data_IF_251633833275
#
_entry.id   IF_251633833275
#
_cell.length_a   1.000
_cell.length_b   1.000
_cell.length_c   1.000
_cell.angle_alpha   90.00
_cell.angle_beta   90.00
_cell.angle_gamma   90.00
#
_symmetry.space_group_name_H-M   'P 1'
#
loop_
_entity.id
_entity.type
_entity.pdbx_description
1 polymer ?
#
# COMPACT_ATOMS: atom_id res chain seq x y z
N UNK A 1 -2.79 -10.72 -18.70
CA UNK A 1 -2.69 -11.73 -17.54
C UNK A 1 -3.24 -10.31 -15.81
N UNK A 2 -4.39 -10.56 -15.42
CA UNK A 2 -4.89 -9.90 -14.72
C UNK A 2 -4.76 -10.70 -13.21
N UNK A 3 -4.96 -9.89 -12.20
CA UNK A 3 -4.28 -10.41 -10.37
C UNK A 3 -5.42 -11.59 -10.28
N UNK A 4 -6.97 -11.26 -10.70
CA UNK A 4 -7.78 -12.20 -10.30
C UNK A 4 -7.87 -13.35 -11.47
N UNK A 5 -6.54 -13.39 -12.60
CA UNK A 5 -6.60 -15.04 -12.99
C UNK A 5 -5.35 -15.34 -12.12
N UNK A 6 -4.60 -15.54 -11.36
CA UNK A 6 -3.82 -15.72 -10.04
C UNK A 6 -4.26 -17.00 -9.22
N UNK A 7 -4.67 -17.86 -9.66
CA UNK A 7 -4.80 -18.83 -8.70
C UNK A 7 -4.51 -19.32 -7.59
N UNK A 8 -2.73 -18.95 -7.63
CA UNK A 8 -1.73 -19.43 -7.00
C UNK A 8 -2.27 -18.78 -5.31
N UNK A 9 -2.06 -19.60 -4.43
CA UNK A 9 -2.18 -18.82 -2.78
C UNK A 9 -0.62 -18.37 -2.71
N UNK A 10 -0.32 -17.42 -1.74
CA UNK A 10 1.27 -17.20 -0.97
C UNK A 10 1.46 -17.96 -0.20
N UNK A 11 2.81 -18.39 0.03
CA UNK A 11 3.29 -19.37 0.26
C UNK A 11 2.74 -18.85 2.40
N UNK A 12 2.44 -19.53 3.19
CA UNK A 12 1.70 -19.40 4.24
C UNK A 12 3.50 -18.88 4.74
N UNK A 13 3.42 -16.95 5.09
CA UNK A 13 4.80 -16.51 6.01
C UNK A 13 4.40 -17.01 7.38
N UNK A 14 5.65 -18.00 8.28
CA UNK A 14 5.64 -18.19 9.40
C UNK A 14 5.90 -16.86 10.53
N UNK A 15 5.33 -17.06 11.47
CA UNK A 15 5.56 -15.70 12.35
C UNK A 15 5.40 -14.60 12.08
N UNK A 16 4.06 -14.16 10.84
CA UNK A 16 4.06 -12.79 10.75
C UNK A 16 4.92 -12.36 9.92
N UNK A 17 6.18 -12.45 9.20
CA UNK A 17 7.00 -12.05 8.60
C UNK A 17 6.47 -11.18 7.22
N UNK A 18 5.71 -11.01 7.38
CA UNK A 18 4.84 -10.75 5.77
C UNK A 18 6.07 -9.78 4.95
N UNK A 19 6.43 -9.06 6.01
CA UNK A 19 7.64 -7.68 5.27
C UNK A 19 8.41 -8.43 5.11
N UNK A 20 9.59 -9.42 5.50
CA UNK A 20 10.75 -9.88 4.56
C UNK A 20 10.28 -10.80 3.85
N UNK A 21 8.96 -11.43 3.54
CA UNK A 21 8.26 -12.12 2.59
C UNK A 21 8.12 -11.07 1.61
N UNK A 22 7.96 -10.04 1.46
CA UNK A 22 7.40 -8.82 0.07
C UNK A 22 8.92 -8.62 -0.43
N UNK A 23 9.87 -8.27 0.30
CA UNK A 23 10.81 -7.81 0.50
C UNK A 23 11.68 -9.19 -0.59
N UNK A 24 11.88 -10.40 0.11
CA UNK A 24 12.40 -11.25 -0.58
C UNK A 24 11.30 -11.56 -2.28
N UNK A 25 10.20 -11.53 -2.38
CA UNK A 25 9.73 -11.37 -3.89
C UNK A 25 9.92 -10.42 -4.93
N UNK A 26 10.22 -9.11 -4.11
CA UNK A 26 10.80 -7.86 -4.74
C UNK A 26 12.21 -7.81 -5.46
N UNK A 27 12.98 -8.57 -4.65
CA UNK A 27 14.43 -8.91 -4.85
C UNK A 27 14.71 -9.93 -5.95
N UNK A 28 14.22 -10.77 -6.32
CA UNK A 28 13.60 -11.68 -6.94
C UNK A 28 13.14 -11.14 -8.40
N UNK A 29 12.01 -10.19 -8.34
CA UNK A 29 11.39 -9.04 -9.49
C UNK A 29 12.65 -8.13 -9.86
N UNK A 30 12.90 -7.76 -9.09
CA UNK A 30 14.12 -6.26 -9.27
C UNK A 30 15.36 -7.61 -9.87
N UNK A 31 15.89 -8.45 -9.77
CA UNK A 31 16.81 -9.40 -10.44
C UNK A 31 16.59 -9.64 -11.57
N UNK A 32 15.44 -9.70 -12.21
CA UNK A 32 14.62 -9.77 -13.70
C UNK A 32 14.84 -8.97 -14.29
N UNK A 33 14.08 -7.77 -13.80
CA UNK A 33 14.30 -6.08 -14.32
C UNK A 33 15.60 -5.76 -14.64
N UNK A 34 16.57 -5.83 -13.79
CA UNK A 34 17.96 -5.62 -14.20
C UNK A 34 18.54 -6.28 -14.89
N UNK A 35 18.03 -7.32 -15.54
CA UNK A 35 18.54 -8.62 -16.53
C UNK A 35 17.75 -7.96 -17.66
N UNK A 36 16.44 -7.52 -17.65
CA UNK A 36 15.80 -7.42 -19.03
C UNK A 36 15.74 -5.94 -19.47
N UNK A 37 15.50 -4.77 -18.35
CA UNK A 37 15.25 -3.48 -18.65
C UNK A 37 16.57 -3.12 -18.45
N UNK A 38 18.06 -3.58 -17.44
CA UNK A 38 19.22 -2.72 -17.97
C UNK A 38 18.96 -1.94 -16.50
N UNK A 39 18.49 -2.20 -15.71
CA UNK A 39 18.04 -0.85 -14.40
C UNK A 39 19.46 -1.52 -13.50
N UNK A 40 20.03 -0.64 -12.53
CA UNK A 40 21.40 -0.80 -11.93
C UNK A 40 21.40 -1.49 -11.00
N UNK A 41 22.64 -2.65 -10.20
CA UNK A 41 22.63 -2.83 -9.16
C UNK A 41 22.19 -2.57 -8.07
N UNK A 42 21.38 -3.07 -6.78
CA UNK A 42 21.20 -2.26 -5.64
C UNK A 42 22.07 -2.43 -4.77
N UNK A 43 21.80 -1.98 -3.31
CA UNK A 43 21.79 -0.64 -3.57
C UNK A 43 22.81 0.77 -4.56
N UNK A 44 22.04 1.40 -4.59
CA UNK A 44 22.84 2.74 -5.46
C UNK A 44 23.20 3.66 -4.73
N UNK A 45 24.74 3.94 -5.04
CA UNK A 45 24.60 5.31 -5.03
C UNK A 45 24.05 6.40 -5.06
N UNK A 46 23.63 6.84 -3.69
CA UNK A 46 22.76 8.22 -3.90
C UNK A 46 23.19 9.45 -4.08
N UNK A 47 24.52 9.35 -4.01
CA UNK A 47 25.42 10.59 -3.95
C UNK A 47 25.62 10.96 -5.75
N UNK A 48 25.23 10.25 -6.68
CA UNK A 48 25.35 9.98 -8.05
C UNK A 48 23.97 10.58 -8.74
N UNK A 49 24.17 11.82 -10.13
CA UNK A 49 23.16 12.04 -10.72
C UNK A 49 21.90 10.59 -11.33
N UNK A 50 22.57 9.61 -11.84
CA UNK A 50 21.89 8.81 -11.85
C UNK A 50 20.87 7.95 -11.04
N UNK A 51 21.59 7.85 -10.23
CA UNK A 51 20.66 7.20 -8.71
C UNK A 51 19.62 8.02 -8.63
N UNK A 52 19.99 9.12 -8.62
CA UNK A 52 18.80 10.12 -8.10
C UNK A 52 17.84 10.53 -8.76
N UNK A 53 18.20 10.33 -9.67
CA UNK A 53 17.07 10.20 -11.19
C UNK A 53 15.65 8.87 -11.12
N UNK A 54 16.59 7.87 -10.61
CA UNK A 54 15.83 6.74 -10.42
C UNK A 54 14.99 6.48 -9.42
N UNK A 55 15.70 7.21 -8.07
CA UNK A 55 15.02 6.93 -6.80
C UNK A 55 13.64 8.27 -6.63
N UNK A 56 14.15 9.60 -7.58
CA UNK A 56 12.88 10.41 -7.71
C UNK A 56 11.56 10.07 -8.90
N UNK A 57 12.36 8.82 -9.22
CA UNK A 57 11.00 8.06 -9.98
C UNK A 57 10.49 7.29 -9.40
N UNK A 58 10.85 6.36 -8.36
CA UNK A 58 10.19 5.19 -7.66
C UNK A 58 9.47 5.94 -6.64
N UNK A 59 9.89 7.60 -6.47
CA UNK A 59 9.08 8.83 -5.26
C UNK A 59 7.92 8.86 -6.15
N UNK A 60 7.79 9.29 -7.29
CA UNK A 60 6.96 9.66 -8.26
C UNK A 60 5.71 8.71 -8.48
N UNK A 61 6.08 7.29 -8.35
CA UNK A 61 5.73 6.14 -8.99
C UNK A 61 4.77 5.80 -7.77
N UNK A 62 5.16 5.90 -6.36
CA UNK A 62 4.32 5.58 -5.39
C UNK A 62 3.39 6.92 -5.17
N UNK A 63 3.62 8.19 -5.36
CA UNK A 63 2.65 8.92 -5.24
C UNK A 63 1.53 8.68 -6.22
N UNK A 64 1.96 8.37 -7.70
CA UNK A 64 1.06 8.02 -8.57
C UNK A 64 -0.19 6.83 -7.89
N UNK A 65 0.58 5.79 -7.79
CA UNK A 65 -0.16 4.57 -7.65
C UNK A 65 -1.18 4.80 -6.04
N UNK A 66 -0.78 5.65 -5.19
CA UNK A 66 -1.86 5.90 -4.11
C UNK A 66 -2.59 7.01 -4.85
N UNK A 67 -2.08 8.04 -5.70
CA UNK A 67 -3.59 8.78 -6.28
C UNK A 67 -4.56 7.52 -6.80
N UNK A 68 -3.92 6.70 -7.98
CA UNK A 68 -5.23 6.37 -8.45
C UNK A 68 -5.67 5.35 -7.17
N UNK A 69 -5.26 5.26 -6.56
CA UNK A 69 -5.89 3.96 -5.74
C UNK A 69 -7.39 5.10 -5.22
N UNK A 70 -6.62 6.50 -4.63
CA UNK A 70 -7.85 7.44 -4.25
C UNK A 70 -9.08 7.60 -5.21
N UNK A 71 -8.76 8.00 -6.89
CA UNK A 71 -9.62 8.13 -7.39
C UNK A 71 -10.62 6.69 -7.69
N UNK A 72 -10.62 5.31 -6.98
CA UNK A 72 -10.73 4.56 -7.19
C UNK A 72 -11.70 4.58 -6.02
N UNK A 73 -11.19 4.93 -4.78
CA UNK A 73 -12.03 5.22 -3.50
C UNK A 73 -13.30 6.42 -3.88
N UNK A 74 -12.76 7.34 -4.77
CA UNK A 74 -14.04 8.63 -4.76
C UNK A 74 -15.14 7.86 -5.52
N UNK A 75 -14.89 6.71 -6.91
CA UNK A 75 -15.96 6.41 -7.20
C UNK A 75 -17.16 5.55 -6.30
N UNK A 76 -16.43 4.72 -5.51
CA UNK A 76 -17.18 4.54 -4.41
C UNK A 76 -17.81 4.96 -3.31
N UNK A 77 -17.10 6.60 -3.11
CA UNK A 77 -18.00 7.29 -2.52
C UNK A 77 -19.22 7.28 -3.60
N UNK A 78 -18.95 8.14 -4.43
CA UNK A 78 -20.01 8.58 -5.37
C UNK A 78 -21.34 7.51 -5.34
N UNK A 79 -20.92 6.47 -5.78
CA UNK A 79 -22.11 5.46 -5.66
C UNK A 79 -22.46 4.97 -4.77
N UNK A 80 -21.87 4.71 -3.34
CA UNK A 80 -22.60 4.66 -1.96
C UNK A 80 -23.34 6.27 -1.54
N UNK A 81 -23.07 7.26 -1.80
CA UNK A 81 -23.97 8.60 -1.88
C UNK A 81 -25.42 8.77 -2.61
N UNK A 82 -25.09 8.12 -4.18
CA UNK A 82 -25.95 8.34 -4.82
C UNK A 82 -27.32 7.53 -4.56
N UNK A 83 -26.79 5.96 -3.96
CA UNK A 83 -28.03 5.09 -4.27
C UNK A 83 -28.69 4.85 -2.42
N UNK A 84 -27.88 5.36 -1.27
CA UNK A 84 -28.08 5.05 -0.53
C UNK A 84 -27.86 3.66 -0.05
N UNK A 85 -26.89 2.84 -0.81
CA UNK A 85 -26.70 1.49 -0.49
C UNK A 85 -26.68 1.09 0.51
N UNK A 86 -27.10 1.60 1.30
CA UNK A 86 -27.40 0.82 3.08
C UNK A 86 -29.43 0.53 2.93
N UNK A 87 -30.34 1.08 2.02
CA UNK A 87 -31.31 0.83 1.79
C UNK A 87 -32.00 -0.55 1.12
N UNK A 88 -32.83 -1.08 1.48
CA UNK A 88 -33.39 -2.61 0.81
C UNK A 88 -33.36 -2.61 -0.59
N UNK A 89 -32.87 -1.70 -1.54
CA UNK A 89 -33.62 -1.64 -2.88
C UNK A 89 -31.87 -0.84 -3.35
N UNK A 90 -31.26 -1.70 -3.82
CA UNK A 90 -30.04 -1.66 -4.38
C UNK A 90 -30.02 -2.13 -5.63
N UNK A 91 -28.94 -1.70 -6.95
CA UNK A 91 -29.03 -2.04 -8.39
C UNK A 91 -27.95 -2.70 -8.15
N UNK A 92 -28.48 -4.31 -7.99
CA UNK A 92 -27.02 -5.07 -8.57
C UNK A 92 -26.02 -4.93 -9.33
N UNK A 93 -25.76 -4.17 -10.53
CA UNK A 93 -24.67 -3.45 -11.40
C UNK A 93 -24.27 -2.23 -10.68
N UNK A 94 -24.79 -1.66 -10.07
CA UNK A 94 -24.18 -0.35 -9.39
C UNK A 94 -23.32 -1.07 -8.23
N UNK A 95 -23.90 -1.69 -7.40
CA UNK A 95 -23.07 -2.73 -6.54
C UNK A 95 -22.15 -3.90 -6.82
N UNK A 96 -21.61 -4.59 -8.06
CA UNK A 96 -20.73 -5.12 -8.41
C UNK A 96 -19.82 -3.45 -8.95
N UNK A 97 -20.59 -2.67 -9.41
CA UNK A 97 -19.08 -1.34 -9.90
C UNK A 97 -18.99 -0.92 -8.14
N UNK A 98 -19.17 -0.82 -7.61
CA UNK A 98 -18.62 -0.58 -6.49
C UNK A 98 -17.44 -1.37 -5.36
N UNK A 99 -17.93 -2.59 -5.94
CA UNK A 99 -17.10 -3.73 -5.78
C UNK A 99 -15.56 -3.77 -6.40
N UNK A 100 -15.88 -3.52 -7.76
CA UNK A 100 -14.63 -3.49 -8.59
C UNK A 100 -14.16 -2.63 -8.92
N UNK A 101 -14.50 -1.12 -8.63
CA UNK A 101 -13.47 -0.01 -7.67
C UNK A 101 -13.02 -0.48 -5.95
N UNK A 102 -13.65 -0.82 -5.50
CA UNK A 102 -12.87 -1.32 -3.91
C UNK A 102 -11.79 -2.22 -4.35
N UNK A 103 -11.66 -3.42 -5.62
CA UNK A 103 -10.78 -3.48 -6.05
C UNK A 103 -9.50 -3.31 -6.33
N UNK A 104 -9.99 -2.57 -7.36
CA UNK A 104 -8.62 -1.48 -8.03
C UNK A 104 -7.69 -0.78 -6.94
N UNK A 105 -8.87 -0.39 -6.08
CA UNK A 105 -8.35 0.55 -5.01
C UNK A 105 -7.31 -0.32 -4.24
N UNK A 106 -7.65 -1.83 -4.26
CA UNK A 106 -6.61 -2.76 -3.30
C UNK A 106 -5.42 -3.04 -4.30
N UNK A 107 -5.79 -3.12 -5.48
CA UNK A 107 -5.01 -3.14 -6.74
C UNK A 107 -3.06 -2.67 -6.90
N UNK A 108 -3.84 -1.07 -6.59
CA UNK A 108 -3.51 0.24 -6.98
C UNK A 108 -2.12 0.47 -5.38
N UNK A 109 -3.11 -0.11 -4.03
CA UNK A 109 -2.37 0.04 -3.03
C UNK A 109 -0.97 -1.12 -3.00
N UNK A 110 -1.27 -2.51 -3.89
CA UNK A 110 0.01 -2.99 -3.79
C UNK A 110 0.73 -2.51 -5.03
N UNK A 111 0.19 -2.19 -5.53
CA UNK A 111 1.33 -1.38 -6.99
C UNK A 111 2.43 -0.25 -6.22
N UNK A 112 1.59 0.74 -5.17
CA UNK A 112 2.54 1.62 -4.11
C UNK A 112 3.24 0.65 -3.87
N UNK A 113 2.74 -0.21 -2.70
CA UNK A 113 4.16 -1.39 -2.48
C UNK A 113 4.92 -1.74 -2.90
N UNK A 114 4.69 -1.76 -4.39
CA UNK A 114 5.89 -2.09 -4.97
C UNK A 114 7.05 -1.34 -5.09
N UNK A 115 6.42 -0.19 -6.01
CA UNK A 115 7.40 0.85 -5.85
C UNK A 115 7.71 1.22 -4.83
N UNK A 116 7.39 1.29 -3.26
CA UNK A 116 8.15 1.31 -2.06
C UNK A 116 9.15 0.83 -1.80
N UNK A 117 8.68 -0.57 -2.28
CA UNK A 117 9.89 -1.99 -1.68
C UNK A 117 10.89 -1.63 -2.96
N UNK A 118 10.46 -0.98 -4.03
CA UNK A 118 11.93 -0.78 -5.17
C UNK A 118 12.45 0.52 -4.11
N UNK A 119 11.96 1.33 -3.59
CA UNK A 119 12.74 2.57 -3.39
C UNK A 119 13.32 2.33 -1.84
N UNK A 120 12.82 1.50 -0.60
CA UNK A 120 13.47 0.81 0.16
C UNK A 120 14.83 0.10 -0.53
N UNK A 121 14.94 -0.81 -1.06
CA UNK A 121 15.93 -1.68 -1.78
C UNK A 121 16.88 -0.81 -2.44
N UNK A 122 16.81 -0.07 -3.18
CA UNK A 122 17.60 0.86 -3.71
C UNK A 122 17.95 1.74 -2.94
N UNK A 123 17.44 2.37 -2.01
CA UNK A 123 18.01 3.21 -1.22
C UNK A 123 18.90 2.57 0.39
N UNK A 124 19.09 1.42 0.33
CA UNK A 124 19.59 0.43 0.96
C UNK A 124 19.16 0.55 2.79
N UNK A 125 17.87 -0.01 2.37
CA UNK A 125 16.90 0.09 3.48
C UNK A 125 16.45 -1.16 4.12
N UNK A 126 16.79 -2.06 4.69
CA UNK A 126 16.54 -3.55 4.88
C UNK A 126 14.99 -3.43 5.99
N UNK A 127 14.18 -4.41 5.92
CA UNK A 127 13.14 -5.14 6.88
C UNK A 127 13.64 -4.70 8.44
N UNK A 128 15.20 -5.13 8.75
CA UNK A 128 15.32 -4.62 10.08
C UNK A 128 15.80 -3.60 10.14
N UNK A 129 15.62 -2.39 9.37
CA UNK A 129 16.45 -0.80 9.99
C UNK A 129 15.07 -0.40 9.96
N UNK A 130 13.88 -0.69 9.39
CA UNK A 130 12.45 -0.35 9.87
C UNK A 130 12.19 -0.99 11.03
N UNK A 131 12.35 -2.01 11.71
CA UNK A 131 12.21 -2.41 12.53
C UNK A 131 13.02 -1.61 14.26
N UNK A 132 14.11 -1.31 13.54
CA UNK A 132 14.90 -0.68 14.68
C UNK A 132 14.27 0.61 14.53
N UNK A 133 14.31 1.54 13.95
CA UNK A 133 13.52 2.75 13.70
C UNK A 133 11.91 2.72 14.95
N UNK A 134 11.32 1.96 14.09
CA UNK A 134 9.99 1.42 15.34
C UNK A 134 10.33 1.39 16.81
N UNK A 135 10.59 0.55 16.76
CA UNK A 135 11.87 0.58 18.20
C UNK A 135 12.01 1.71 19.14
N UNK A 136 12.45 2.44 18.08
CA UNK A 136 13.44 3.47 19.22
C UNK A 136 12.28 5.00 18.80
N UNK A 137 11.28 4.63 18.04
CA UNK A 137 9.56 5.50 18.06
C UNK A 137 8.89 5.41 19.48
N UNK A 138 8.58 3.77 19.36
CA UNK A 138 8.11 3.21 20.62
C UNK A 138 8.62 3.60 21.78
N UNK A 139 9.51 3.53 22.09
CA UNK A 139 10.72 4.18 23.73
C UNK A 139 10.22 5.50 23.42
N UNK A 140 10.15 6.49 22.59
CA UNK A 140 10.06 7.78 22.93
C UNK A 140 8.67 8.47 23.35
N UNK A 141 7.64 7.44 23.11
CA UNK A 141 6.06 7.45 22.59
C UNK A 141 5.31 6.40 23.44
N UNK A 142 5.76 6.42 24.61
CA UNK A 142 5.06 4.78 25.33
C UNK A 142 3.57 5.12 25.25
N UNK A 143 2.95 5.77 24.86
CA UNK A 143 1.72 5.85 24.73
C UNK A 143 0.68 5.14 24.15
N UNK A 144 1.41 4.10 22.43
CA UNK A 144 1.11 3.43 21.89
C UNK A 144 -0.01 2.49 22.14
N UNK A 145 0.57 1.60 22.99
CA UNK A 145 -0.14 0.22 23.47
C UNK A 145 0.35 -0.99 22.59
N UNK A 146 1.44 -0.22 21.92
CA UNK A 146 1.91 -1.48 20.93
C UNK A 146 2.93 -2.56 21.27
N UNK A 147 2.71 -3.61 21.27
CA UNK A 147 3.68 -4.70 21.99
C UNK A 147 4.98 -5.21 21.61
N UNK A 148 5.49 -5.23 22.02
CA UNK A 148 6.99 -5.75 21.30
C UNK A 148 6.91 -6.69 20.38
N UNK A 149 6.08 -7.24 20.76
CA UNK A 149 6.41 -8.65 19.79
C UNK A 149 5.02 -8.90 19.00
N UNK A 150 4.60 -7.94 18.45
CA UNK A 150 4.17 -8.01 17.15
C UNK A 150 5.00 -7.92 16.10
N UNK A 151 4.92 -8.67 14.58
CA UNK A 151 5.68 -8.81 13.65
C UNK A 151 5.70 -7.62 12.97
N UNK A 152 7.11 -6.91 12.54
CA UNK A 152 7.72 -5.80 12.21
C UNK A 152 6.16 -5.06 11.51
N UNK A 153 5.41 -6.07 9.94
CA UNK A 153 4.68 -5.28 9.49
C UNK A 153 3.37 -4.75 10.12
N UNK A 154 2.95 -5.22 11.06
CA UNK A 154 1.71 -5.37 11.72
C UNK A 154 2.08 -4.23 12.75
N UNK A 155 3.07 -3.82 13.29
CA UNK A 155 3.72 -2.88 14.07
C UNK A 155 3.73 -1.63 13.39
N UNK A 156 4.05 -1.89 12.02
CA UNK A 156 4.61 -0.68 11.74
C UNK A 156 3.17 -0.04 10.75
N UNK A 157 2.32 -0.68 10.76
CA UNK A 157 0.75 -0.38 10.16
C UNK A 157 -0.02 0.43 11.83
N UNK A 158 -0.23 -0.44 12.72
CA UNK A 158 -0.23 0.08 14.35
C UNK A 158 0.38 1.63 14.54
N UNK A 159 1.77 1.69 14.47
CA UNK A 159 2.15 2.97 14.57
C UNK A 159 2.00 4.20 13.42
N UNK A 160 1.74 3.37 12.62
CA UNK A 160 1.09 4.26 11.08
C UNK A 160 0.24 4.92 11.32
N UNK A 161 -1.02 4.37 12.00
CA UNK A 161 -2.30 4.66 12.04
C UNK A 161 -2.64 5.41 13.53
N UNK A 162 -1.44 5.17 14.29
CA UNK A 162 -1.13 5.42 15.88
C UNK A 162 -1.15 7.50 15.49
N UNK A 163 0.10 7.34 14.95
CA UNK A 163 0.66 8.91 13.82
C UNK A 163 -0.96 9.62 13.49
N UNK A 164 -0.92 8.99 12.85
CA UNK A 164 -2.36 9.58 11.86
C UNK A 164 -3.76 10.27 12.67
N UNK A 165 -3.68 9.19 13.44
CA UNK A 165 -4.69 9.63 14.45
C UNK A 165 -4.39 10.77 15.89
N UNK A 166 -3.33 10.33 16.07
CA UNK A 166 -2.85 11.40 17.10
C UNK A 166 -2.32 12.93 16.75
N UNK A 167 -2.61 13.45 15.25
CA UNK A 167 -2.23 14.44 14.39
C UNK A 167 -3.30 15.80 14.31
N UNK A 168 -3.20 16.89 15.02
CA UNK A 168 -3.92 17.53 15.27
C UNK A 168 -4.15 17.97 14.43
N UNK A 169 -3.94 18.14 13.03
CA UNK A 169 -3.92 18.45 11.39
C UNK A 169 -5.25 17.15 11.25
N UNK A 170 -5.36 16.05 11.58
CA UNK A 170 -6.09 14.63 10.95
C UNK A 170 -7.02 14.69 11.67
N UNK A 171 -8.11 15.43 11.33
CA UNK A 171 -9.66 15.14 12.11
C UNK A 171 -10.42 13.87 11.79
N UNK A 172 -9.95 12.57 12.21
CA UNK A 172 -10.29 11.29 11.97
C UNK A 172 -11.54 11.62 13.13
N UNK A 173 -12.60 11.61 13.06
CA UNK A 173 -13.64 11.40 13.98
C UNK A 173 -13.60 9.80 14.13
N UNK A 174 -13.68 9.55 15.42
CA UNK A 174 -14.05 8.16 15.89
C UNK A 174 -14.35 7.29 14.81
N UNK A 175 -14.61 6.08 14.18
CA UNK A 175 -15.40 5.49 13.55
C UNK A 175 -16.47 5.19 14.29
N UNK A 176 -17.69 5.86 14.35
CA UNK A 176 -19.01 5.53 14.43
C UNK A 176 -18.76 4.04 14.09
N UNK A 177 -19.33 3.27 15.17
CA UNK A 177 -19.42 1.80 15.03
C UNK A 177 -20.55 1.67 14.11
N UNK A 178 -20.49 2.03 12.80
CA UNK A 178 -21.81 0.78 11.43
C UNK A 178 -22.29 -0.48 11.61
N UNK A 179 -23.24 -1.02 11.92
CA UNK A 179 -23.77 -2.25 12.13
C UNK A 179 -22.41 -3.12 11.32
N UNK A 180 -22.43 -4.24 11.30
CA UNK A 180 -20.74 -4.64 10.94
C UNK A 180 -21.11 -5.73 9.80
N UNK A 181 -22.52 -5.89 9.47
CA UNK A 181 -22.85 -7.76 9.37
C UNK A 181 -23.61 -6.96 7.44
N UNK A 182 -24.12 -6.43 7.32
CA UNK A 182 -24.99 -6.38 5.78
C UNK A 182 -23.93 -7.31 4.67
N UNK A 183 -22.67 -6.30 4.66
CA UNK A 183 -22.53 -6.76 3.29
C UNK A 183 -21.56 -7.75 3.29
N UNK A 184 -21.04 -8.34 4.56
CA UNK A 184 -20.58 -9.65 4.21
C UNK A 184 -21.47 -10.94 4.39
N UNK A 185 -22.03 -10.78 5.04
CA UNK A 185 -23.63 -12.14 5.38
C UNK A 185 -23.99 -11.92 4.03
N UNK A 186 -24.27 -10.80 3.13
CA UNK A 186 -25.01 -11.12 1.70
C UNK A 186 -23.63 -11.67 0.58
N UNK A 187 -23.04 -11.43 1.34
CA UNK A 187 -21.42 -11.91 0.19
C UNK A 187 -21.42 -13.23 0.11
N UNK A 188 -21.01 -13.68 1.53
CA UNK A 188 -21.07 -15.15 1.81
C UNK A 188 -22.15 -16.33 1.24
N UNK A 189 -23.23 -15.49 1.44
CA UNK A 189 -24.68 -15.70 0.89
C UNK A 189 -24.42 -15.61 -0.43
N UNK A 190 -24.08 -14.98 -1.68
CA UNK A 190 -24.28 -14.97 -2.94
C UNK A 190 -23.26 -15.80 -3.56
N UNK A 191 -21.43 -16.13 -2.83
CA UNK A 191 -21.03 -17.19 -3.08
C UNK A 191 -21.78 -18.28 -3.57
N UNK A 192 -22.76 -19.02 -2.77
CA UNK A 192 -23.46 -20.13 -2.47
C UNK A 192 -24.42 -20.46 -3.76
N UNK A 193 -24.52 -19.47 -4.53
CA UNK A 193 -26.21 -19.67 -5.28
C UNK A 193 -25.97 -19.71 -6.73
N UNK A 194 -25.12 -19.30 -7.27
CA UNK A 194 -24.72 -18.58 -8.71
C UNK A 194 -23.76 -19.08 -9.70
N UNK A 195 -23.40 -20.20 -10.19
CA UNK A 195 -22.43 -20.63 -11.17
C UNK A 195 -22.17 -20.26 -12.53
N UNK A 196 -23.47 -18.94 -13.04
CA UNK A 196 -23.69 -18.64 -14.51
C UNK A 196 -23.88 -17.33 -14.40
N UNK A 197 -23.79 -16.44 -13.03
CA UNK A 197 -23.83 -15.17 -13.44
C UNK A 197 -22.14 -14.79 -13.83
N UNK A 198 -22.19 -13.96 -15.12
CA UNK A 198 -21.06 -13.45 -15.62
C UNK A 198 -20.68 -12.30 -14.70
N UNK A 199 -19.19 -12.35 -13.91
CA UNK A 199 -18.50 -11.19 -13.33
C UNK A 199 -17.81 -11.70 -11.43
N UNK A 200 -19.28 -12.35 -11.05
CA UNK A 200 -19.03 -12.23 -9.43
C UNK A 200 -17.79 -13.48 -9.34
N UNK A 201 -17.58 -14.35 -10.23
CA UNK A 201 -17.00 -15.49 -9.87
C UNK A 201 -15.47 -15.39 -9.77
N UNK A 202 -14.81 -14.29 -10.02
CA UNK A 202 -13.68 -14.24 -10.10
C UNK A 202 -13.22 -13.12 -8.60
N UNK A 203 -14.00 -12.40 -8.23
CA UNK A 203 -13.73 -11.69 -6.92
C UNK A 203 -13.75 -12.37 -5.90
N UNK A 204 -12.15 -12.09 -5.00
CA UNK A 204 -11.33 -12.99 -4.14
C UNK A 204 -12.06 -12.17 -3.35
N UNK A 205 -12.96 -12.49 -1.63
CA UNK A 205 -13.35 -11.96 -0.96
C UNK A 205 -12.33 -11.32 0.17
N UNK A 206 -11.13 -10.95 -0.13
CA UNK A 206 -10.28 -11.05 0.40
C UNK A 206 -9.78 -9.42 0.10
N UNK A 207 -10.36 -9.01 -1.18
CA UNK A 207 -10.21 -7.80 -1.69
C UNK A 207 -11.38 -6.66 -0.92
N UNK A 208 -12.41 -7.65 -0.76
CA UNK A 208 -13.45 -6.52 0.02
C UNK A 208 -13.20 -6.45 1.01
N UNK A 209 -12.90 -6.96 2.26
CA UNK A 209 -12.46 -6.36 3.05
C UNK A 209 -11.78 -5.18 3.67
N UNK A 210 -10.91 -4.37 2.51
CA UNK A 210 -10.96 -3.09 2.67
C UNK A 210 -11.77 -2.42 2.33
N UNK A 211 -13.38 -2.90 2.27
CA UNK A 211 -14.42 -2.11 2.05
C UNK A 211 -15.02 -2.03 3.24
N UNK A 212 -14.38 -2.97 4.35
CA UNK A 212 -15.39 -3.01 5.67
C UNK A 212 -15.20 -1.44 6.41
N UNK A 213 -13.42 -1.42 6.45
CA UNK A 213 -13.08 -0.16 6.84
C UNK A 213 -13.55 1.46 6.15
N UNK A 214 -13.89 1.13 4.82
CA UNK A 214 -14.19 3.00 4.25
C UNK A 214 -14.98 3.52 4.51
N UNK A 215 -16.12 2.69 5.36
CA UNK A 215 -17.46 3.55 6.04
C UNK A 215 -17.01 4.18 6.85
N UNK A 216 -16.01 3.89 7.55
CA UNK A 216 -15.75 4.36 8.73
C UNK A 216 -14.71 5.93 8.56
N UNK A 217 -13.88 6.04 7.58
CA UNK A 217 -13.48 6.88 7.22
C UNK A 217 -14.43 8.26 5.98
N UNK A 218 -14.26 9.03 6.82
CA UNK A 218 -14.52 9.92 5.90
C UNK A 218 -13.63 10.13 4.53
N UNK A 219 -14.28 10.80 3.58
CA UNK A 219 -13.16 11.10 2.41
C UNK A 219 -12.16 11.75 2.49
N UNK A 220 -12.51 12.87 3.05
CA UNK A 220 -11.26 13.89 3.69
C UNK A 220 -10.31 13.09 4.51
N UNK A 221 -10.39 12.04 5.29
CA UNK A 221 -9.53 11.57 6.10
C UNK A 221 -8.38 10.73 5.19
N UNK A 222 -9.15 10.14 4.05
CA UNK A 222 -7.78 9.49 3.27
C UNK A 222 -7.20 10.18 2.58
N UNK A 223 -7.64 11.64 2.10
CA UNK A 223 -6.78 12.79 1.59
C UNK A 223 -5.85 13.25 2.51
N UNK A 224 -6.22 13.43 3.23
CA UNK A 224 -4.78 14.06 4.51
C UNK A 224 -4.04 12.63 4.76
N UNK A 225 -4.52 11.49 5.25
CA UNK A 225 -3.85 10.47 5.53
C UNK A 225 -2.30 10.28 4.22
N UNK A 226 -2.89 10.29 2.83
CA UNK A 226 -2.12 10.10 1.19
C UNK A 226 -1.35 11.70 1.76
N UNK A 227 -2.09 12.83 1.51
CA UNK A 227 -0.97 13.81 1.87
C UNK A 227 0.43 14.02 2.72
N UNK A 228 0.08 13.16 3.87
CA UNK A 228 1.44 12.88 4.83
C UNK A 228 2.46 11.65 4.65
N UNK A 229 1.79 10.75 4.27
CA UNK A 229 3.10 9.95 3.24
C UNK A 229 3.50 10.84 1.86
N UNK A 230 2.73 11.23 0.93
CA UNK A 230 3.26 12.66 -0.53
C UNK A 230 4.17 13.44 0.57
N UNK A 231 4.08 13.50 1.78
CA UNK A 231 4.75 14.74 2.52
C UNK A 231 5.97 14.69 2.56
N UNK A 232 6.16 13.30 3.41
CA UNK A 232 7.28 12.88 3.67
C UNK A 232 8.37 11.95 2.56
N UNK A 233 7.81 11.43 1.16
CA UNK A 233 8.48 10.95 -0.03
C UNK A 233 8.97 12.37 -0.79
N UNK A 234 8.41 13.37 -0.69
CA UNK A 234 8.81 14.87 -0.97
C UNK A 234 10.17 15.41 -0.19
N UNK A 235 9.77 15.03 0.94
CA UNK A 235 10.89 15.71 1.57
C UNK A 235 12.32 15.30 1.40
N UNK A 236 11.84 13.59 1.60
CA UNK A 236 13.27 12.84 0.58
C UNK A 236 13.76 13.00 -0.35
N UNK A 237 12.86 13.58 -1.15
CA UNK A 237 13.07 13.97 -2.42
C UNK A 237 14.05 15.48 -2.47
N UNK A 238 13.91 16.26 -1.48
CA UNK A 238 14.93 17.43 -1.78
C UNK A 238 16.25 16.95 -0.78
N UNK A 239 16.27 15.81 -0.56
CA UNK A 239 18.10 15.75 0.24
C UNK A 239 18.63 15.33 -1.40
N UNK A 240 17.86 14.41 -2.22
CA UNK A 240 18.42 14.57 -3.31
C UNK A 240 18.63 15.66 -4.34
N UNK A 241 19.92 15.96 -4.50
CA UNK A 241 19.97 17.73 -5.01
C UNK A 241 20.93 17.85 -6.06
N UNK A 242 21.60 16.33 -6.17
CA UNK A 242 22.10 16.36 -7.49
C UNK A 242 21.23 16.03 -8.71
N UNK A 243 21.15 16.91 -9.68
CA UNK A 243 20.29 17.24 -10.95
C UNK A 243 21.04 16.96 -12.25
N UNK A 244 20.11 16.45 -13.29
CA UNK A 244 20.95 16.17 -14.45
C UNK A 244 21.78 17.24 -14.87
N UNK A 245 20.86 18.61 -15.22
CA UNK A 245 21.89 19.80 -15.71
C UNK A 245 22.41 20.52 -15.05
N UNK A 246 22.92 20.36 -13.39
CA UNK A 246 23.28 20.97 -12.93
C UNK A 246 24.92 20.64 -12.95
N UNK A 247 26.34 21.27 -13.05
CA UNK A 247 27.39 21.15 -13.04
C UNK A 247 27.86 20.49 -11.62
N UNK A 248 27.39 20.96 -10.42
CA UNK A 248 28.03 20.94 -9.03
C UNK A 248 27.83 19.77 -8.67
N UNK A 249 28.08 18.76 -8.13
CA UNK A 249 27.65 17.36 -7.00
C UNK A 249 27.80 18.12 -5.93
N UNK A 250 26.53 17.48 -4.76
CA UNK A 250 26.55 17.52 -3.39
C UNK A 250 25.86 16.22 -2.55
N UNK A 251 27.03 15.90 -1.78
CA UNK A 251 26.35 14.63 -0.88
C UNK A 251 25.20 15.32 -0.27
N UNK A 252 24.66 13.86 -0.38
CA UNK A 252 23.21 13.74 0.20
C UNK A 252 23.16 13.37 1.38
N UNK A 253 22.71 14.21 2.49
CA UNK A 253 22.15 13.63 3.60
C UNK A 253 21.60 12.24 3.60
N UNK A 254 22.39 11.32 3.65
CA UNK A 254 21.64 9.87 3.52
C UNK A 254 20.93 9.06 4.50
N UNK A 255 21.13 9.60 5.52
CA UNK A 255 20.73 9.12 7.10
C UNK A 255 19.61 9.89 7.57
N UNK A 256 19.32 10.86 6.88
CA UNK A 256 17.72 12.33 6.41
C UNK A 256 17.17 11.74 5.60
N UNK A 257 17.71 11.72 4.28
CA UNK A 257 16.80 11.00 3.59
C UNK A 257 16.49 9.39 3.61
N UNK A 258 17.06 8.78 4.32
CA UNK A 258 16.35 7.46 4.77
C UNK A 258 15.33 7.48 5.63
N UNK A 259 15.52 8.00 6.41
CA UNK A 259 14.53 8.68 7.91
C UNK A 259 13.32 8.92 7.28
N UNK A 260 13.23 10.11 6.35
CA UNK A 260 11.82 10.47 5.62
C UNK A 260 11.37 8.91 5.03
N UNK A 261 12.24 8.21 4.26
CA UNK A 261 11.04 7.36 3.31
C UNK A 261 10.62 6.63 4.66
N UNK A 262 11.19 6.45 5.60
CA UNK A 262 10.82 5.07 6.79
C UNK A 262 9.73 5.55 7.68
N UNK A 263 9.61 7.09 7.40
CA UNK A 263 8.58 7.61 7.50
C UNK A 263 7.37 7.46 6.70
N UNK A 264 7.22 8.19 5.45
CA UNK A 264 6.59 7.69 4.69
C UNK A 264 6.34 6.16 4.62
N UNK A 265 6.63 5.42 4.91
CA UNK A 265 6.71 3.81 4.91
C UNK A 265 5.66 3.38 5.74
N UNK A 266 6.32 3.78 6.92
CA UNK A 266 5.21 3.71 8.13
C UNK A 266 3.72 4.15 8.35
N UNK A 267 3.85 5.97 7.75
CA UNK A 267 2.44 6.41 7.36
C UNK A 267 1.43 6.06 6.50
N UNK A 268 2.11 5.46 5.47
CA UNK A 268 1.37 4.68 4.34
C UNK A 268 1.12 2.81 4.71
N UNK A 269 2.16 2.08 5.77
CA UNK A 269 1.07 1.34 6.55
C UNK A 269 -0.15 1.41 7.32
N UNK A 270 -0.16 2.73 8.12
CA UNK A 270 -0.91 3.39 8.66
C UNK A 270 -2.04 3.67 8.25
N UNK A 271 -2.29 4.26 6.85
CA UNK A 271 -3.24 4.26 5.78
C UNK A 271 -3.65 2.91 5.08
N UNK A 272 -3.19 2.15 5.27
CA UNK A 272 -3.19 0.52 4.75
C UNK A 272 -4.40 0.01 5.38
N UNK A 273 -4.09 0.15 6.40
CA UNK A 273 -4.23 -0.65 7.62
C UNK A 273 -5.74 0.31 8.03
N UNK A 274 -6.16 1.56 7.78
CA UNK A 274 -7.19 2.55 8.09
C UNK A 274 -8.00 2.34 6.77
N UNK A 275 -7.94 1.56 5.26
CA UNK A 275 -8.50 1.39 4.63
C UNK A 275 -9.42 -0.55 4.93
N UNK A 276 -8.36 -1.08 5.96
CA UNK A 276 -8.85 -2.72 6.26
C UNK A 276 -7.88 -3.37 5.64
N UNK A 277 -6.73 -2.76 5.17
CA UNK A 277 -5.51 -3.63 4.52
C UNK A 277 -4.78 -4.16 5.53
N UNK A 278 -5.29 -5.34 6.39
CA UNK A 278 -4.51 -5.74 6.98
C UNK A 278 -2.83 -6.31 6.37
N UNK A 279 -1.75 -6.54 7.17
CA UNK A 279 -0.60 -7.24 7.00
C UNK A 279 -0.57 -8.54 6.14
N UNK A 280 -1.93 -9.05 6.49
CA UNK A 280 -1.70 -10.75 5.32
C UNK A 280 -2.50 -10.38 4.34
N UNK A 281 -3.28 -9.53 4.09
CA UNK A 281 -4.08 -8.79 2.86
C UNK A 281 -3.23 -8.01 2.01
N UNK A 282 -2.56 -7.20 2.57
CA UNK A 282 -1.51 -6.60 2.16
C UNK A 282 -0.67 -7.73 1.19
N UNK A 283 -0.18 -8.10 1.88
CA UNK A 283 0.95 -9.78 1.67
C UNK A 283 0.12 -10.36 0.62
N UNK A 284 -0.90 -10.57 0.32
CA UNK A 284 -1.82 -11.84 -0.44
C UNK A 284 -1.85 -10.54 -1.92
N UNK A 285 -2.31 -9.13 -1.31
CA UNK A 285 -2.73 -8.49 -2.89
C UNK A 285 -1.46 -8.41 -3.27
N UNK A 286 -0.08 -8.50 -2.92
CA UNK A 286 1.43 -8.14 -3.33
C UNK A 286 1.28 -9.27 -4.16
N UNK A 287 1.19 -10.43 -3.53
CA UNK A 287 2.07 -11.45 -3.95
C UNK A 287 1.11 -11.83 -5.65
N UNK A 288 -0.35 -11.44 -5.27
CA UNK A 288 -0.88 -11.54 -6.84
C UNK A 288 0.02 -10.41 -7.80
N UNK A 289 -0.13 -9.54 -7.61
CA UNK A 289 0.35 -8.29 -8.55
C UNK A 289 1.89 -8.92 -8.94
N UNK A 290 2.59 -9.46 -7.99
CA UNK A 290 4.09 -9.83 -7.98
C UNK A 290 3.95 -10.83 -9.36
N UNK A 291 3.36 -12.14 -9.12
CA UNK A 291 3.08 -12.63 -10.23
C UNK A 291 2.46 -12.30 -11.63
N UNK A 292 1.91 -11.21 -11.67
CA UNK A 292 1.44 -10.30 -12.77
C UNK A 292 3.06 -9.43 -12.96
N UNK A 293 3.31 -8.94 -12.93
CA UNK A 293 4.96 -8.71 -13.03
C UNK A 293 5.65 -9.56 -13.81
N UNK A 294 6.29 -10.71 -13.12
CA UNK A 294 6.94 -11.41 -13.61
C UNK A 294 6.24 -12.08 -14.70
N UNK A 295 5.12 -12.44 -15.16
CA UNK A 295 4.60 -12.55 -16.10
C UNK A 295 4.53 -11.94 -17.16
N UNK A 296 4.35 -10.78 -16.86
CA UNK A 296 4.40 -9.33 -18.54
C UNK A 296 6.40 -9.52 -18.36
N UNK A 297 7.41 -9.53 -17.36
CA UNK A 297 8.62 -9.40 -17.97
C UNK A 297 8.84 -10.61 -19.04
N UNK A 298 8.81 -12.09 -18.31
CA UNK A 298 8.78 -13.19 -19.37
C UNK A 298 7.54 -13.60 -20.55
N UNK A 299 6.69 -12.47 -20.76
CA UNK A 299 6.01 -12.71 -22.28
C UNK A 299 6.20 -11.36 -23.13
N UNK A 300 7.14 -10.70 -22.48
CA UNK A 300 7.80 -9.28 -23.33
C UNK A 300 6.78 -8.45 -23.08
N UNK A 301 5.95 -8.65 -22.51
CA UNK A 301 4.69 -7.23 -22.64
C UNK A 301 5.05 -6.13 -22.66
#
# INVERSE_FOLDING_TARGET
>A
MDSRDIIEEPIKVVGGKYLEGMYSLQKELLEQYIKVEGLPQYPIDVNTKKSQIILKDFVGRVIEELAEGYEALILVSKLTEKNKLWKSEYDEEEYIQCLNHLQNAGEEMADAMHFMLELLIYSNIQAQDIESYLDNWLKDKTSFGVTKTLPTLAKAMQVGLSILYNDPCNIVTEPKAMNKTYLLEEFENMEADDENKPGIHKIDSRFYQCGKFYNQLTYSSYKYMMWDVTYHLNIARNFLKNKPWKQSQMMTNEGAYQEEIVKAFILMMGLFLAMGISPEILYFLYFKKNRVNKFRIESKY
#
